data_IF_348597765785
#
_entry.id   IF_348597765785
#
_cell.length_a   1.000
_cell.length_b   1.000
_cell.length_c   1.000
_cell.angle_alpha   90.00
_cell.angle_beta   90.00
_cell.angle_gamma   90.00
#
_symmetry.space_group_name_H-M   'P 1'
#
loop_
_entity.id
_entity.type
_entity.pdbx_description
1 polymer ?
#
# COMPACT_ATOMS: atom_id res chain seq x y z
N UNK A 1 0.37 -23.97 3.24
CA UNK A 1 0.87 -24.21 2.58
C UNK A 1 1.69 -22.55 2.42
N UNK A 2 2.82 -22.23 2.84
CA UNK A 2 3.52 -20.76 2.97
C UNK A 2 3.05 -20.08 1.32
N UNK A 3 3.08 -21.51 -0.26
CA UNK A 3 2.94 -21.01 -1.36
C UNK A 3 1.32 -20.51 -1.47
N UNK A 4 0.27 -20.89 -1.22
CA UNK A 4 -0.81 -20.64 -1.54
C UNK A 4 -1.54 -19.76 -1.62
N UNK A 5 -0.88 -18.01 -1.11
CA UNK A 5 -0.93 -17.23 -1.48
C UNK A 5 -0.57 -16.35 -3.12
N UNK A 6 0.14 -17.06 -3.99
CA UNK A 6 0.69 -16.81 -5.09
C UNK A 6 2.15 -15.94 -4.59
N UNK A 7 3.35 -16.74 -6.01
CA UNK A 7 4.34 -16.03 -6.21
C UNK A 7 4.50 -14.37 -5.60
N UNK A 8 5.84 -14.09 -5.76
CA UNK A 8 6.37 -12.83 -6.13
C UNK A 8 5.94 -11.99 -7.00
N UNK A 9 5.80 -13.40 -8.04
CA UNK A 9 5.82 -12.68 -9.52
C UNK A 9 4.64 -12.30 -9.76
N UNK A 10 3.62 -13.40 -9.54
CA UNK A 10 1.84 -13.37 -9.28
C UNK A 10 1.45 -12.40 -8.59
N UNK A 11 1.89 -12.30 -7.88
CA UNK A 11 1.47 -10.86 -6.87
C UNK A 11 2.14 -9.26 -7.71
N UNK A 12 3.06 -9.63 -8.64
CA UNK A 12 3.60 -8.46 -9.34
C UNK A 12 2.49 -8.35 -10.31
N UNK A 13 1.87 -9.32 -11.25
CA UNK A 13 1.17 -8.98 -11.93
C UNK A 13 -0.03 -8.68 -11.78
N UNK A 14 -0.50 -9.08 -10.71
CA UNK A 14 -2.13 -8.45 -9.92
C UNK A 14 -1.57 -7.04 -9.53
N UNK A 15 -0.70 -6.73 -9.43
CA UNK A 15 -0.65 -4.99 -8.39
C UNK A 15 -0.05 -4.41 -10.09
N UNK A 16 0.55 -4.60 -10.89
CA UNK A 16 0.80 -3.85 -12.16
C UNK A 16 -0.74 -3.46 -12.57
N UNK A 17 -1.53 -4.41 -13.22
CA UNK A 17 -2.47 -4.69 -13.78
C UNK A 17 -3.37 -4.31 -12.73
N UNK A 18 -3.71 -3.98 -11.50
CA UNK A 18 -4.59 -2.60 -10.86
C UNK A 18 -4.27 -1.35 -11.12
N UNK A 19 -3.04 -1.08 -10.92
CA UNK A 19 -2.46 0.16 -10.65
C UNK A 19 -2.70 0.76 -12.16
N UNK A 20 -2.31 0.05 -13.33
CA UNK A 20 -2.88 0.47 -14.71
C UNK A 20 -4.21 0.60 -14.53
N UNK A 21 -5.03 0.57 -14.34
CA UNK A 21 -6.60 0.47 -14.38
C UNK A 21 -7.32 1.75 -13.25
N UNK A 22 -6.29 2.35 -12.10
CA UNK A 22 -6.09 2.61 -11.58
C UNK A 22 -7.49 2.32 -9.93
N UNK A 23 -7.38 1.09 -9.92
CA UNK A 23 -8.23 0.24 -9.05
C UNK A 23 -7.79 0.58 -7.70
N UNK A 24 -8.30 0.97 -7.11
CA UNK A 24 -7.81 1.26 -5.58
C UNK A 24 -8.29 0.01 -4.39
N UNK A 25 -7.56 -0.55 -4.28
CA UNK A 25 -7.74 -2.23 -3.30
C UNK A 25 -6.55 -2.23 -2.19
N UNK A 26 -6.58 -2.44 -1.37
CA UNK A 26 -5.61 -2.47 -0.10
C UNK A 26 -4.73 -3.87 -0.31
N UNK A 27 -4.47 -4.37 -1.95
CA UNK A 27 -3.87 -5.64 -1.85
C UNK A 27 -2.49 -5.55 -1.31
N UNK A 28 -1.46 -4.77 -1.94
CA UNK A 28 -0.39 -4.74 -1.29
C UNK A 28 -0.44 -4.53 -0.12
N UNK A 29 -1.21 -3.52 1.07
CA UNK A 29 -0.98 -3.09 2.76
C UNK A 29 -1.51 -4.66 2.80
N UNK A 30 -2.29 -5.41 2.48
CA UNK A 30 -3.01 -6.78 3.07
C UNK A 30 -2.04 -8.01 2.64
N UNK A 31 -1.90 -8.61 1.28
CA UNK A 31 -1.08 -9.61 1.15
C UNK A 31 0.63 -9.19 1.30
N UNK A 32 1.14 -8.42 0.33
CA UNK A 32 2.55 -7.88 0.56
C UNK A 32 2.91 -7.44 1.99
N UNK A 33 2.32 -6.72 2.86
CA UNK A 33 2.73 -6.51 3.42
C UNK A 33 1.86 -6.91 5.17
N UNK A 34 0.75 -6.41 5.51
CA UNK A 34 0.72 -6.97 6.90
C UNK A 34 0.48 -8.70 7.07
N UNK A 35 -0.06 -9.51 6.08
CA UNK A 35 -0.22 -10.42 6.12
C UNK A 35 0.88 -11.23 6.07
N UNK A 36 2.12 -10.79 5.64
CA UNK A 36 3.47 -10.91 5.62
C UNK A 36 3.88 -11.24 7.00
N UNK A 37 3.83 -9.95 7.45
CA UNK A 37 4.26 -9.60 8.62
C UNK A 37 3.78 -10.17 10.18
N UNK A 38 2.79 -10.22 9.95
CA UNK A 38 1.98 -10.85 11.17
C UNK A 38 2.50 -12.24 11.03
N UNK A 39 2.43 -12.85 10.30
CA UNK A 39 3.11 -14.03 9.95
C UNK A 39 4.21 -14.41 10.05
N UNK A 40 5.18 -13.45 9.54
CA UNK A 40 6.89 -13.52 10.00
C UNK A 40 7.31 -12.93 11.53
N UNK A 41 5.94 -12.18 12.14
CA UNK A 41 6.15 -12.55 14.12
C UNK A 41 5.13 -13.25 14.43
N UNK A 42 4.30 -14.44 14.01
CA UNK A 42 3.71 -15.54 14.73
C UNK A 42 2.24 -14.62 15.10
N UNK A 43 1.52 -13.39 14.75
CA UNK A 43 0.76 -13.21 15.60
C UNK A 43 -0.84 -13.36 14.59
N UNK A 44 -1.64 -13.79 14.95
CA UNK A 44 -2.96 -14.51 14.39
C UNK A 44 -3.48 -13.11 13.92
N UNK A 45 -3.97 -13.28 12.40
CA UNK A 45 -5.02 -12.07 11.71
C UNK A 45 -6.00 -12.93 11.28
N UNK A 46 -7.55 -12.47 11.21
CA UNK A 46 -8.47 -12.75 10.69
C UNK A 46 -8.55 -13.75 9.79
N UNK A 47 -8.79 -14.96 9.28
CA UNK A 47 -8.88 -15.92 8.40
C UNK A 47 -9.42 -15.07 6.60
N UNK A 48 -9.83 -14.28 6.78
CA UNK A 48 -10.80 -13.13 5.55
C UNK A 48 -11.06 -11.93 5.53
N UNK A 49 -10.66 -11.42 4.94
CA UNK A 49 -10.73 -9.68 4.94
C UNK A 49 -9.81 -8.85 4.78
N UNK A 50 -9.61 -7.48 4.38
CA UNK A 50 -8.92 -7.08 4.32
C UNK A 50 -7.81 -6.63 5.57
N UNK A 51 -6.75 -6.08 5.22
CA UNK A 51 -5.07 -6.18 6.53
C UNK A 51 -5.07 -4.76 6.09
N UNK A 52 -4.92 -3.85 7.20
CA UNK A 52 -4.29 -2.75 7.10
C UNK A 52 -2.77 -2.43 7.87
N UNK A 53 -2.00 -2.12 6.81
CA UNK A 53 -0.68 -1.78 7.97
C UNK A 53 -0.52 -0.71 8.22
N UNK A 54 -0.49 -0.48 9.94
CA UNK A 54 -0.11 0.65 10.68
C UNK A 54 1.33 0.91 10.71
N UNK A 55 2.43 1.95 10.24
CA UNK A 55 3.67 1.95 10.16
C UNK A 55 3.84 3.37 11.12
N UNK A 56 4.95 3.03 12.33
CA UNK A 56 4.88 4.22 12.65
C UNK A 56 6.40 3.95 13.69
N UNK A 57 6.91 4.89 14.80
CA UNK A 57 7.80 4.82 15.44
C UNK A 57 7.28 4.40 17.15
N UNK A 58 8.40 3.51 17.88
CA UNK A 58 7.76 3.38 19.55
C UNK A 58 7.78 4.74 19.76
N UNK A 59 6.66 5.14 20.65
CA UNK A 59 6.30 5.81 21.17
C UNK A 59 5.22 7.29 20.32
N UNK A 60 5.50 7.20 19.19
CA UNK A 60 4.48 8.15 18.21
C UNK A 60 3.03 7.81 19.29
N UNK A 61 2.50 9.09 19.27
CA UNK A 61 1.30 8.91 19.81
C UNK A 61 -0.14 8.33 18.38
N UNK A 62 0.35 8.24 16.86
CA UNK A 62 -0.17 7.96 15.98
C UNK A 62 0.54 6.82 15.12
N UNK A 63 -0.03 6.43 14.01
CA UNK A 63 0.30 6.11 12.67
C UNK A 63 -0.66 6.66 12.06
N UNK A 64 -0.10 7.87 10.89
CA UNK A 64 -0.52 8.61 9.83
C UNK A 64 -0.69 7.77 8.19
N UNK A 65 -1.48 8.00 8.03
CA UNK A 65 -1.78 7.62 6.27
C UNK A 65 -2.27 6.20 6.32
N UNK A 66 -2.51 5.66 7.50
CA UNK A 66 -2.46 4.27 7.39
C UNK A 66 -4.17 3.67 6.08
N UNK A 67 -3.43 3.05 4.91
CA UNK A 67 -4.43 2.89 3.98
C UNK A 67 -5.36 2.06 4.72
N UNK A 68 -6.62 2.27 4.13
CA UNK A 68 -7.64 1.56 4.53
C UNK A 68 -8.05 1.00 6.00
N UNK A 69 -7.35 1.51 6.89
CA UNK A 69 -7.48 1.20 8.27
C UNK A 69 -8.97 0.96 8.66
N UNK A 70 -9.60 1.89 8.50
CA UNK A 70 -11.31 2.33 9.39
C UNK A 70 -12.39 0.77 8.43
N UNK A 71 -11.67 0.22 7.17
CA UNK A 71 -12.76 -0.48 6.38
C UNK A 71 -11.86 -2.00 6.51
N UNK A 72 -10.60 -2.17 7.28
CA UNK A 72 -9.94 -3.41 7.13
C UNK A 72 -10.79 -4.64 8.28
N UNK A 73 -10.89 -5.64 8.38
CA UNK A 73 -10.95 -6.68 9.04
C UNK A 73 -9.78 -6.19 10.04
N UNK A 74 -8.63 -6.37 10.42
CA UNK A 74 -7.76 -6.05 11.49
C UNK A 74 -6.73 -4.91 10.68
N UNK A 75 -5.92 -4.44 11.69
CA UNK A 75 -5.20 -3.37 11.48
C UNK A 75 -3.37 -4.05 12.15
N UNK A 76 -2.40 -4.41 11.46
CA UNK A 76 -1.48 -4.56 12.26
C UNK A 76 -0.55 -3.78 12.28
N UNK A 77 -0.20 -3.13 13.49
CA UNK A 77 1.15 -2.54 13.75
C UNK A 77 2.27 -2.98 13.32
N UNK A 78 3.25 -2.21 12.63
CA UNK A 78 4.79 -2.16 12.95
C UNK A 78 5.10 -0.95 13.33
N UNK A 79 5.89 -0.82 14.80
CA UNK A 79 6.52 0.14 15.38
C UNK A 79 7.71 -0.20 15.02
N UNK A 80 8.80 1.01 14.07
CA UNK A 80 10.14 0.69 14.50
C UNK A 80 10.58 1.08 15.85
N UNK A 81 11.42 0.19 16.32
CA UNK A 81 12.16 -0.04 17.25
C UNK A 81 13.84 -0.40 17.19
N UNK A 82 14.06 0.63 16.15
CA UNK A 82 15.69 1.13 16.16
C UNK A 82 15.57 -0.13 14.48
N UNK A 83 16.32 -1.15 14.89
CA UNK A 83 16.31 -2.16 13.28
C UNK A 83 15.13 -3.17 13.46
N UNK A 84 14.75 -2.93 14.58
CA UNK A 84 13.40 -4.13 14.83
C UNK A 84 12.36 -3.35 14.74
N UNK A 85 11.40 -4.10 14.54
CA UNK A 85 9.32 -3.73 14.75
C UNK A 85 8.98 -4.64 16.03
N UNK A 86 8.34 -4.18 16.53
CA UNK A 86 7.24 -4.19 17.61
C UNK A 86 6.30 -4.32 16.95
N UNK A 87 5.30 -6.08 16.81
CA UNK A 87 4.23 -5.91 15.89
C UNK A 87 3.40 -6.59 16.86
N UNK A 88 1.88 -5.85 16.64
CA UNK A 88 0.67 -6.17 17.24
C UNK A 88 -0.57 -5.90 16.33
N UNK A 89 -1.25 -6.81 16.50
CA UNK A 89 -3.08 -7.06 15.94
C UNK A 89 -4.13 -6.19 16.74
N UNK A 90 -5.24 -5.74 15.57
CA UNK A 90 -5.90 -4.97 16.66
C UNK A 90 -7.62 -5.12 15.89
N UNK A 91 -8.37 -5.56 16.26
CA UNK A 91 -9.91 -5.15 15.26
C UNK A 91 -9.99 -3.36 15.27
N UNK A 92 -9.95 -2.60 14.19
CA UNK A 92 -10.89 -1.70 13.83
C UNK A 92 -11.55 -0.54 14.94
N UNK A 93 -12.30 -1.72 15.17
CA UNK A 93 -13.53 -1.75 16.38
C UNK A 93 -12.90 -1.10 17.75
N UNK A 94 -12.08 -1.79 18.31
CA UNK A 94 -11.29 -1.27 19.40
C UNK A 94 -10.06 -0.55 19.16
N UNK A 95 -10.41 0.16 17.98
CA UNK A 95 -9.09 1.56 17.72
C UNK A 95 -9.59 3.33 17.69
N UNK A 96 -8.63 3.84 17.76
CA UNK A 96 -9.44 5.36 17.44
C UNK A 96 -8.99 5.66 16.29
N UNK A 97 -9.73 5.77 15.10
CA UNK A 97 -9.22 5.91 13.89
C UNK A 97 -10.47 7.37 13.51
N UNK A 98 -9.19 8.10 12.95
CA UNK A 98 -9.89 8.98 12.39
C UNK A 98 -9.70 9.41 10.63
N UNK A 99 -10.59 9.11 9.86
CA UNK A 99 -10.77 8.95 8.62
C UNK A 99 -9.86 9.63 7.85
N UNK A 100 -9.31 9.77 6.75
CA UNK A 100 -8.57 10.51 5.82
C UNK A 100 -8.96 10.40 4.30
N UNK A 101 -8.32 10.67 3.58
CA UNK A 101 -7.92 10.63 2.06
C UNK A 101 -6.89 11.24 1.50
N UNK A 102 -6.12 10.62 0.92
CA UNK A 102 -5.06 11.34 -0.27
C UNK A 102 -5.64 12.10 -1.78
N UNK A 103 -4.68 12.66 -2.07
CA UNK A 103 -5.34 13.39 -3.49
C UNK A 103 -5.96 12.76 -5.04
N UNK A 104 -5.88 11.17 -4.07
CA UNK A 104 -6.21 10.00 -5.57
C UNK A 104 -7.83 9.87 -4.92
N UNK A 105 -8.11 10.19 -3.57
CA UNK A 105 -9.32 9.49 -3.26
C UNK A 105 -9.59 8.88 -2.49
N UNK A 106 -8.43 7.82 -2.04
CA UNK A 106 -8.00 6.74 -1.43
C UNK A 106 -8.00 6.92 -0.15
N UNK A 107 -8.61 6.33 0.77
CA UNK A 107 -8.61 6.03 2.17
C UNK A 107 -7.43 6.06 2.96
N UNK A 108 -6.48 6.97 4.01
CA UNK A 108 -5.49 7.68 4.23
C UNK A 108 -5.95 7.68 5.64
N UNK A 109 -6.10 7.03 6.63
CA UNK A 109 -6.58 7.11 8.17
C UNK A 109 -5.58 7.91 8.93
N UNK A 110 -5.75 7.81 10.08
CA UNK A 110 -4.76 8.26 11.20
C UNK A 110 -5.62 7.34 12.22
N UNK A 111 -4.55 6.68 12.71
CA UNK A 111 -4.79 5.16 13.83
C UNK A 111 -4.31 5.70 14.89
N UNK A 112 -4.89 5.89 16.20
CA UNK A 112 -4.35 6.37 17.64
C UNK A 112 -3.01 4.36 17.74
N UNK A 113 -2.37 4.91 18.43
CA UNK A 113 -1.55 3.89 18.94
C UNK A 113 -1.80 3.41 20.47
N UNK A 114 -2.74 3.31 20.51
CA UNK A 114 -2.92 2.73 22.31
C UNK A 114 -2.88 1.62 22.74
N UNK A 115 -2.50 0.62 22.72
CA UNK A 115 -2.19 -0.90 22.60
C UNK A 115 -1.40 -0.90 24.04
N UNK A 116 -1.37 -1.67 24.72
CA UNK A 116 -0.51 -1.70 26.29
C UNK A 116 0.55 -2.75 25.70
N UNK A 117 1.77 -2.88 26.34
CA UNK A 117 2.95 -3.14 25.59
C UNK A 117 2.91 -4.90 25.51
N UNK A 118 2.53 -5.83 26.38
CA UNK A 118 2.12 -6.88 26.36
C UNK A 118 1.67 -7.09 25.02
N UNK A 119 0.80 -6.69 24.18
CA UNK A 119 0.57 -7.05 23.08
C UNK A 119 1.10 -6.88 21.73
N UNK A 120 2.56 -6.53 22.18
CA UNK A 120 3.47 -6.56 21.03
C UNK A 120 4.50 -7.59 20.82
N UNK A 121 5.14 -8.01 19.87
CA UNK A 121 5.98 -8.78 19.96
C UNK A 121 7.33 -8.44 19.20
N UNK A 122 7.99 -8.31 19.43
CA UNK A 122 9.52 -8.10 18.49
C UNK A 122 10.40 -9.23 17.88
N UNK A 123 10.44 -8.22 16.27
CA UNK A 123 10.69 -9.41 15.58
C UNK A 123 11.92 -8.39 14.37
N UNK A 124 12.43 -9.13 14.09
CA UNK A 124 14.04 -8.36 13.18
C UNK A 124 13.40 -8.65 11.79
N UNK A 125 12.68 -7.59 10.94
CA UNK A 125 11.97 -7.64 9.71
C UNK A 125 11.62 -6.21 9.50
N UNK A 126 12.30 -4.94 10.35
CA UNK A 126 12.15 -3.68 9.40
C UNK A 126 13.25 -3.69 8.15
N UNK A 127 14.07 -3.96 7.78
CA UNK A 127 14.86 -3.76 6.86
C UNK A 127 13.56 -4.71 5.64
N UNK A 128 13.23 -5.90 5.77
CA UNK A 128 12.37 -6.88 4.60
C UNK A 128 10.88 -6.05 4.56
N UNK A 129 10.61 -5.61 5.65
CA UNK A 129 8.92 -4.96 5.18
C UNK A 129 9.10 -3.67 4.44
N UNK A 130 10.51 -2.53 4.75
CA UNK A 130 10.86 -1.40 3.61
C UNK A 130 10.60 -2.11 2.64
N UNK A 131 12.18 -3.01 1.62
CA UNK A 131 12.31 -4.11 0.79
C UNK A 131 11.08 -4.28 0.31
N UNK A 132 9.49 -4.27 0.85
CA UNK A 132 8.71 -5.18 0.34
C UNK A 132 7.63 -4.39 -0.15
N UNK A 133 7.82 -2.65 0.64
CA UNK A 133 6.53 -1.62 0.39
C UNK A 133 7.76 -0.84 -0.62
N UNK A 134 8.70 -0.53 -0.60
CA UNK A 134 9.43 -0.48 -1.57
C UNK A 134 9.16 -0.88 -3.60
N UNK A 135 8.84 -2.26 -3.26
CA UNK A 135 9.08 -3.23 -4.37
C UNK A 135 7.30 -3.04 -4.96
N UNK A 136 6.40 -3.06 -4.33
CA UNK A 136 5.00 -3.06 -4.16
C UNK A 136 4.58 -1.79 -4.90
N UNK A 137 5.45 -0.69 -4.28
CA UNK A 137 5.55 0.46 -5.13
C UNK A 137 5.91 0.79 -5.97
N UNK A 138 6.78 0.03 -6.43
CA UNK A 138 7.50 0.19 -7.97
C UNK A 138 6.40 -0.51 -8.72
N UNK A 139 5.95 -1.82 -8.81
CA UNK A 139 5.27 -2.27 -9.59
C UNK A 139 4.33 -1.49 -9.42
N UNK A 140 3.12 -1.05 -8.76
CA UNK A 140 2.02 -0.30 -8.95
C UNK A 140 2.89 1.27 -10.00
N UNK A 141 3.88 1.83 -9.50
CA UNK A 141 4.43 2.70 -10.05
C UNK A 141 4.49 2.24 -11.80
N UNK A 142 4.95 1.42 -12.06
CA UNK A 142 5.26 0.94 -13.54
C UNK A 142 3.57 0.75 -14.03
N UNK A 143 2.52 0.15 -13.52
CA UNK A 143 1.01 -0.04 -13.91
C UNK A 143 0.74 1.39 -14.48
N UNK A 144 0.84 2.25 -13.55
CA UNK A 144 0.31 3.40 -13.42
C UNK A 144 1.00 4.76 -14.69
N UNK A 145 2.00 4.24 -14.79
CA UNK A 145 3.21 5.22 -15.81
C UNK A 145 2.41 4.32 -17.30
N UNK A 146 2.98 3.18 -17.09
CA UNK A 146 2.49 2.74 -18.45
C UNK A 146 0.81 2.98 -19.00
N UNK A 147 0.15 2.92 -18.34
CA UNK A 147 -1.52 3.76 -18.92
C UNK A 147 -1.19 5.09 -19.05
N UNK A 148 -0.54 5.88 -17.84
CA UNK A 148 -0.36 6.89 -18.35
C UNK A 148 0.36 7.78 -19.95
N UNK A 149 1.41 6.97 -20.28
CA UNK A 149 1.90 7.37 -21.42
C UNK A 149 0.80 6.93 -22.24
N UNK A 150 0.04 5.86 -22.67
CA UNK A 150 -1.04 5.14 -23.65
C UNK A 150 -1.74 6.32 -23.46
N UNK A 151 -2.25 6.64 -22.46
CA UNK A 151 -3.64 7.94 -22.82
C UNK A 151 -3.09 8.69 -23.15
N UNK A 152 -1.51 9.53 -22.92
CA UNK A 152 -1.61 10.77 -23.21
C UNK A 152 -1.34 10.41 -25.17
N UNK A 153 -0.18 9.73 -25.30
CA UNK A 153 -0.05 8.95 -26.74
C UNK A 153 -1.41 9.20 -27.44
N UNK A 154 -2.00 8.35 -26.91
CA UNK A 154 -3.83 8.82 -27.78
C UNK A 154 -4.46 10.25 -27.64
N UNK A 155 -4.16 10.51 -26.61
CA UNK A 155 -4.96 12.03 -26.32
C UNK A 155 -4.07 13.03 -27.56
N UNK A 156 -2.80 12.90 -27.53
CA UNK A 156 -2.13 14.05 -28.37
C UNK A 156 -2.25 13.27 -30.32
N UNK A 157 -2.61 12.49 -30.32
CA UNK A 157 -2.74 11.38 -32.04
C UNK A 157 -4.44 12.55 -32.26
N UNK A 158 -5.32 12.20 -31.23
CA UNK A 158 -6.87 12.99 -31.60
C UNK A 158 -6.47 14.13 -31.14
N UNK A 159 -6.17 14.93 -30.55
CA UNK A 159 -6.63 15.99 -29.75
C UNK A 159 -5.89 17.41 -31.07
N UNK A 160 -6.83 17.84 -32.21
CA UNK A 160 -6.16 18.67 -32.63
C UNK A 160 -6.16 20.77 -32.21
N UNK A 161 -5.02 21.22 -32.54
CA UNK A 161 -5.17 22.42 -32.18
C UNK A 161 -3.95 23.18 -33.40
N UNK A 162 -4.40 24.34 -33.51
CA UNK A 162 -3.43 25.32 -34.49
C UNK A 162 -3.68 24.69 -36.08
N UNK A 163 -4.95 23.83 -36.18
CA UNK A 163 -4.89 23.36 -37.58
C UNK A 163 -4.30 22.07 -37.69
N UNK A 164 -3.81 21.36 -37.10
CA UNK A 164 -3.02 20.14 -37.02
C UNK A 164 -2.91 18.65 -34.90
N UNK A 165 -3.21 17.73 -35.67
CA UNK A 165 -2.87 17.44 -34.17
C UNK A 165 -1.93 17.38 -33.14
N UNK A 166 -1.71 17.88 -31.87
CA UNK A 166 -0.94 18.02 -30.71
C UNK A 166 0.54 17.08 -31.18
N UNK A 167 0.67 15.85 -31.28
CA UNK A 167 1.54 15.07 -31.50
C UNK A 167 2.81 15.06 -32.70
N UNK A 168 2.30 16.36 -33.91
CA UNK A 168 2.66 17.15 -34.96
C UNK A 168 3.82 17.88 -34.35
N UNK A 169 4.11 18.30 -33.41
CA UNK A 169 4.27 19.42 -32.67
C UNK A 169 6.16 18.57 -32.16
N UNK A 170 7.28 18.95 -32.58
CA UNK A 170 8.10 18.61 -31.52
C UNK A 170 8.51 18.77 -30.24
N UNK A 171 7.83 19.96 -29.59
CA UNK A 171 8.14 20.05 -28.14
C UNK A 171 7.02 19.28 -27.28
N UNK A 172 5.98 18.39 -27.94
CA UNK A 172 5.48 17.43 -27.62
C UNK A 172 5.78 15.63 -28.03
N UNK A 173 7.34 15.97 -28.27
CA UNK A 173 7.41 14.36 -29.02
C UNK A 173 8.50 14.40 -27.92
N UNK A 174 9.74 15.55 -27.41
CA UNK A 174 10.28 14.95 -26.83
C UNK A 174 10.25 15.29 -25.52
N UNK A 175 9.27 15.45 -24.98
CA UNK A 175 8.66 15.86 -23.01
C UNK A 175 8.24 14.29 -23.41
#
# INVERSE_FOLDING_TARGET
>A
DPESGGSPTELALVLRALARHAVTVPLAETDVLAGWLAAAAGVEVPAAGPLALAIGDVGAPAAIGVPYAADAEAVVFALHDGERLRVAVAAPADLVIARGHNLGGEPRDTVAVDLPDAAFVTVDAAAELDRRGAWARCVQGLGALDAAVEYSVAHTREREQFGRPLSAFQAVQHT
#
